data_IF_138993531301
#
_entry.id   IF_138993531301
#
_cell.length_a   1.000
_cell.length_b   1.000
_cell.length_c   1.000
_cell.angle_alpha   90.00
_cell.angle_beta   90.00
_cell.angle_gamma   90.00
#
_symmetry.space_group_name_H-M   'P 1'
#
loop_
_entity.id
_entity.type
_entity.pdbx_description
1 polymer ?
#
# COMPACT_ATOMS: atom_id res chain seq x y z
N UNK A 1 11.66 -12.46 -24.13
CA UNK A 1 10.50 -11.86 -22.97
C UNK A 1 9.15 -12.71 -23.22
N UNK A 2 8.58 -13.36 -24.62
CA UNK A 2 7.80 -13.94 -24.89
C UNK A 2 7.20 -15.05 -23.85
N UNK A 3 8.46 -15.92 -23.52
CA UNK A 3 8.62 -17.34 -22.73
C UNK A 3 8.53 -16.95 -21.33
N UNK A 4 8.92 -15.89 -20.81
CA UNK A 4 8.30 -15.42 -19.08
C UNK A 4 6.96 -14.95 -18.84
N UNK A 5 6.51 -14.27 -19.98
CA UNK A 5 5.11 -13.85 -19.97
C UNK A 5 3.57 -14.94 -20.40
N UNK A 6 4.26 -15.70 -22.04
CA UNK A 6 3.58 -16.73 -22.42
C UNK A 6 2.74 -17.96 -20.80
N UNK A 7 3.75 -18.54 -20.08
CA UNK A 7 3.12 -18.86 -18.83
C UNK A 7 2.45 -18.47 -17.76
N UNK A 8 2.97 -17.17 -17.78
CA UNK A 8 2.54 -16.61 -16.15
C UNK A 8 0.98 -16.46 -16.65
N UNK A 9 0.65 -15.99 -18.25
CA UNK A 9 -0.87 -15.38 -18.18
C UNK A 9 -1.61 -16.72 -18.79
N UNK A 10 -1.45 -18.01 -19.00
CA UNK A 10 -1.74 -19.29 -19.45
C UNK A 10 -2.67 -19.79 -18.54
N UNK A 11 -3.14 -19.46 -17.47
CA UNK A 11 -3.85 -21.11 -16.67
C UNK A 11 -3.06 -21.18 -15.85
N UNK A 12 -1.86 -20.96 -15.39
CA UNK A 12 -1.77 -21.74 -13.87
C UNK A 12 -2.98 -21.72 -12.82
N UNK A 13 -3.25 -22.85 -12.64
CA UNK A 13 -4.62 -22.66 -11.97
C UNK A 13 -3.97 -22.44 -10.10
N UNK A 14 -2.60 -21.68 -9.83
CA UNK A 14 -2.68 -20.95 -8.69
C UNK A 14 -2.20 -19.68 -9.15
N UNK A 15 -2.62 -19.21 -10.26
CA UNK A 15 -2.70 -17.69 -10.41
C UNK A 15 -4.21 -17.06 -10.73
N UNK A 16 -4.50 -16.29 -9.97
CA UNK A 16 -5.84 -16.35 -9.16
C UNK A 16 -6.87 -15.33 -10.21
N UNK A 17 -6.13 -15.15 -11.27
CA UNK A 17 -7.08 -14.15 -12.62
C UNK A 17 -7.55 -15.27 -13.82
N UNK A 18 -7.51 -17.06 -14.13
CA UNK A 18 -7.67 -17.14 -14.61
C UNK A 18 -9.01 -17.91 -14.98
N UNK A 19 -9.67 -18.09 -14.03
CA UNK A 19 -10.80 -18.61 -14.00
C UNK A 19 -11.86 -17.68 -14.25
N UNK A 20 -13.16 -17.82 -15.11
CA UNK A 20 -14.04 -16.89 -16.03
C UNK A 20 -14.93 -16.46 -15.02
N UNK A 21 -14.72 -17.25 -13.82
CA UNK A 21 -16.29 -16.65 -12.83
C UNK A 21 -14.94 -15.77 -11.72
N UNK A 22 -14.44 -15.50 -11.39
CA UNK A 22 -13.04 -14.64 -11.13
C UNK A 22 -13.39 -13.15 -11.95
N UNK A 23 -12.72 -13.87 -12.95
CA UNK A 23 -12.90 -12.23 -13.62
C UNK A 23 -14.06 -11.87 -14.11
N UNK A 24 -15.33 -12.25 -14.13
CA UNK A 24 -16.83 -11.39 -13.25
C UNK A 24 -16.66 -11.08 -12.39
N UNK A 25 -16.34 -12.02 -11.12
CA UNK A 25 -16.38 -11.16 -10.17
C UNK A 25 -15.72 -9.58 -9.36
N UNK A 26 -14.46 -10.04 -10.92
CA UNK A 26 -13.29 -8.76 -10.35
C UNK A 26 -13.88 -7.90 -11.10
N UNK A 27 -15.10 -7.56 -12.81
CA UNK A 27 -15.56 -6.87 -13.23
C UNK A 27 -16.15 -6.05 -12.51
N UNK A 28 -17.51 -6.82 -11.60
CA UNK A 28 -18.58 -6.53 -11.08
C UNK A 28 -18.40 -5.50 -9.39
N UNK A 29 -16.80 -6.32 -9.13
CA UNK A 29 -16.31 -5.19 -7.97
C UNK A 29 -16.20 -3.69 -8.62
N UNK A 30 -15.24 -4.17 -9.74
CA UNK A 30 -14.79 -3.05 -10.10
C UNK A 30 -15.62 -1.50 -10.57
N UNK A 31 -16.83 -2.39 -11.20
CA UNK A 31 -18.34 -1.36 -11.07
C UNK A 31 -18.73 -0.48 -10.58
N UNK A 32 -19.21 -1.52 -9.29
CA UNK A 32 -19.26 -1.30 -8.14
C UNK A 32 -18.57 0.00 -7.35
N UNK A 33 -17.41 -0.49 -7.65
CA UNK A 33 -16.50 0.41 -6.74
C UNK A 33 -16.88 1.71 -7.34
N UNK A 34 -16.53 1.95 -9.13
CA UNK A 34 -16.77 2.99 -9.40
C UNK A 34 -17.89 3.85 -9.65
N UNK A 35 -19.22 3.01 -9.69
CA UNK A 35 -20.49 3.98 -8.80
C UNK A 35 -20.53 4.08 -8.02
N UNK A 36 -19.74 3.58 -6.49
CA UNK A 36 -19.95 4.44 -5.19
C UNK A 36 -18.95 4.84 -4.93
N UNK A 37 -17.97 5.61 -5.86
CA UNK A 37 -16.94 6.70 -5.98
C UNK A 37 -17.39 7.65 -6.46
N UNK A 38 -18.62 7.71 -7.51
CA UNK A 38 -19.20 8.76 -8.74
C UNK A 38 -20.25 9.10 -7.30
N UNK A 39 -20.92 8.54 -6.65
CA UNK A 39 -21.84 9.32 -5.60
C UNK A 39 -21.23 9.62 -4.33
N UNK A 40 -20.25 9.38 -4.28
CA UNK A 40 -19.84 9.72 -2.66
C UNK A 40 -18.67 9.85 -3.29
N UNK A 41 -17.87 11.46 -3.76
CA UNK A 41 -17.09 11.93 -4.11
C UNK A 41 -15.85 11.86 -2.42
N UNK A 42 -15.95 11.69 -1.43
CA UNK A 42 -15.67 11.87 0.19
C UNK A 42 -14.46 10.13 0.34
N UNK A 43 -14.75 9.17 -0.98
CA UNK A 43 -14.26 7.90 -1.21
C UNK A 43 -12.64 8.05 -1.05
N UNK A 44 -12.27 9.90 -2.01
CA UNK A 44 -11.38 9.90 -1.91
C UNK A 44 -10.23 10.33 -0.42
N UNK A 45 -11.12 10.61 0.93
CA UNK A 45 -10.56 10.72 2.19
C UNK A 45 -9.95 9.16 2.49
N UNK A 46 -10.37 8.09 2.03
CA UNK A 46 -10.04 6.52 2.45
C UNK A 46 -8.23 6.33 2.03
N UNK A 47 -8.05 6.92 0.80
CA UNK A 47 -6.53 6.72 0.53
C UNK A 47 -5.86 7.83 0.88
N UNK A 48 -6.41 8.88 1.58
CA UNK A 48 -5.52 9.34 2.68
C UNK A 48 -5.44 9.05 3.94
N UNK A 49 -6.36 8.27 4.36
CA UNK A 49 -6.18 7.64 5.68
C UNK A 49 -5.06 7.05 6.35
N UNK A 50 -3.66 6.54 5.38
CA UNK A 50 -2.11 6.52 5.00
C UNK A 50 -1.70 7.53 4.79
N UNK A 51 -1.32 8.49 5.81
CA UNK A 51 -0.14 9.27 5.57
C UNK A 51 0.76 8.99 5.99
N UNK A 52 2.01 9.07 4.95
CA UNK A 52 3.05 8.32 5.26
C UNK A 52 3.95 9.12 5.57
N UNK A 53 3.82 10.02 6.33
CA UNK A 53 4.14 10.88 7.70
C UNK A 53 4.06 10.48 8.81
N UNK A 54 2.86 9.54 9.13
CA UNK A 54 2.81 9.03 10.23
C UNK A 54 3.08 7.51 10.62
N UNK A 55 3.21 6.69 9.17
CA UNK A 55 4.21 5.58 9.24
C UNK A 55 5.56 6.33 9.71
N UNK A 56 6.00 6.94 8.76
CA UNK A 56 7.65 7.37 8.90
C UNK A 56 7.74 7.51 10.57
N UNK A 57 6.99 8.59 11.35
CA UNK A 57 7.23 8.77 12.49
C UNK A 57 7.05 7.53 13.59
N UNK A 58 6.13 6.72 13.25
CA UNK A 58 5.95 5.25 13.98
C UNK A 58 7.48 4.43 13.57
N UNK A 59 8.04 4.68 12.46
CA UNK A 59 9.29 3.51 12.63
C UNK A 59 10.63 4.07 12.93
N UNK A 60 10.54 5.57 12.99
CA UNK A 60 11.25 6.26 13.71
C UNK A 60 11.48 6.02 15.43
N UNK A 61 10.51 6.12 15.80
CA UNK A 61 9.88 5.57 16.98
C UNK A 61 10.09 4.76 17.98
N UNK A 62 9.96 3.25 16.73
CA UNK A 62 10.24 2.02 16.71
C UNK A 62 12.32 1.48 16.89
N UNK A 63 12.54 2.35 16.17
CA UNK A 63 14.07 2.58 16.21
C UNK A 63 14.66 3.17 17.45
N UNK A 64 14.51 3.98 17.72
CA UNK A 64 14.53 4.80 18.68
C UNK A 64 14.96 3.86 20.35
N UNK A 65 12.86 3.44 20.50
CA UNK A 65 12.62 2.86 21.33
C UNK A 65 13.94 1.78 21.51
N UNK A 66 14.20 0.85 20.14
CA UNK A 66 15.62 -0.11 20.23
C UNK A 66 16.64 0.22 20.71
N UNK A 67 17.13 1.69 20.37
CA UNK A 67 18.29 2.14 20.94
C UNK A 67 18.38 2.60 22.21
N UNK A 68 17.48 2.92 22.64
CA UNK A 68 17.60 3.60 24.18
C UNK A 68 17.43 2.04 25.31
N UNK A 69 17.30 1.04 24.80
CA UNK A 69 17.14 -0.06 25.69
C UNK A 69 19.25 -0.54 25.41
N UNK A 70 19.71 -0.13 24.48
CA UNK A 70 20.73 -0.51 24.63
C UNK A 70 21.91 0.67 24.61
N UNK A 71 21.20 1.51 25.60
CA UNK A 71 21.69 3.24 25.65
C UNK A 71 22.31 4.11 24.57
N UNK A 72 22.42 3.34 23.42
CA UNK A 72 22.66 4.68 22.63
C UNK A 72 22.19 5.64 22.27
N UNK A 73 23.09 6.73 21.74
CA UNK A 73 22.26 7.79 21.07
C UNK A 73 21.61 7.63 19.96
N UNK A 74 20.20 7.99 19.91
CA UNK A 74 19.08 8.23 18.71
C UNK A 74 19.55 9.63 18.25
N UNK A 75 19.78 9.50 17.24
CA UNK A 75 19.76 10.77 16.25
C UNK A 75 18.73 10.88 15.43
N UNK A 76 17.11 11.96 15.92
CA UNK A 76 15.80 11.62 14.96
C UNK A 76 16.51 12.40 13.16
N UNK A 77 15.66 12.03 12.38
CA UNK A 77 15.95 12.37 11.24
C UNK A 77 15.18 13.45 10.55
N UNK A 78 13.59 12.67 11.18
CA UNK A 78 12.58 13.76 10.49
C UNK A 78 12.45 14.96 10.78
N UNK A 79 12.44 14.88 12.33
CA UNK A 79 12.64 16.39 13.27
C UNK A 79 13.54 16.96 12.36
N UNK A 80 14.72 16.23 11.78
CA UNK A 80 15.97 17.37 10.87
C UNK A 80 15.37 18.20 9.96
N UNK A 81 14.68 16.95 9.07
CA UNK A 81 14.23 17.73 7.47
C UNK A 81 13.62 18.58 7.94
N UNK A 82 12.54 19.08 8.44
CA UNK A 82 11.41 20.20 8.94
C UNK A 82 12.05 21.12 9.05
N UNK A 83 13.33 21.77 9.88
CA UNK A 83 14.04 22.42 10.56
C UNK A 83 15.08 23.10 9.15
N UNK A 84 15.19 22.37 7.93
CA UNK A 84 15.82 22.31 6.81
C UNK A 84 15.48 23.18 5.98
N UNK A 85 14.48 23.42 6.00
CA UNK A 85 13.09 24.01 5.00
C UNK A 85 12.52 25.47 5.50
#
# INVERSE_FOLDING_TARGET
MDRMFGNAYTGDPGVPHTDPERFENIWMGSFAVSAVTWFNPYMWKLCHQFNWHDKAMLSEQYHWKKKMEKQQPHKFKLARQDNAT
#
